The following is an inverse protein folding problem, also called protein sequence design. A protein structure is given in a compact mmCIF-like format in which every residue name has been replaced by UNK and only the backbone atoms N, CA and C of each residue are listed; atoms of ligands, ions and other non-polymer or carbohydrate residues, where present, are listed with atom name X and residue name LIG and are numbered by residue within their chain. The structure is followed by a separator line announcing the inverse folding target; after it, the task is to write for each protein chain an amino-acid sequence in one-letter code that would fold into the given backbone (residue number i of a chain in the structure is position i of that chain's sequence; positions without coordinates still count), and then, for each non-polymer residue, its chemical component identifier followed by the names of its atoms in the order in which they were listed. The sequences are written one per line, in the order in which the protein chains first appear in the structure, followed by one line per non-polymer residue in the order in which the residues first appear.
data_IF_521553720899
#
_entry.id   IF_521553720899
#
_cell.length_a   1.000
_cell.length_b   1.000
_cell.length_c   1.000
_cell.angle_alpha   90.00
_cell.angle_beta   90.00
_cell.angle_gamma   90.00
#
_symmetry.space_group_name_H-M   'P 1'
#
loop_
_entity.id
_entity.type
_entity.pdbx_description
1 polymer ?
#
# COMPACT_ATOMS: atom_id res chain seq x y z
N UNK A 1 20.93 59.64 -11.28
CA UNK A 1 19.49 59.25 -10.57
C UNK A 1 19.12 58.34 -11.39
N UNK A 2 19.92 57.53 -12.29
CA UNK A 2 19.64 55.72 -12.35
C UNK A 2 20.66 55.04 -11.82
N UNK A 3 21.42 55.33 -11.12
CA UNK A 3 22.22 54.26 -10.01
C UNK A 3 22.26 53.87 -8.50
N UNK A 4 22.05 55.38 -8.20
CA UNK A 4 21.25 55.06 -6.93
C UNK A 4 19.77 54.39 -6.45
N UNK A 5 18.48 54.48 -7.59
CA UNK A 5 17.21 53.64 -7.68
C UNK A 5 17.79 52.18 -7.92
N UNK A 6 18.76 51.68 -8.24
CA UNK A 6 18.89 50.04 -8.18
C UNK A 6 19.37 49.47 -7.07
N UNK A 7 20.26 50.34 -6.81
CA UNK A 7 20.75 49.79 -5.06
C UNK A 7 19.84 49.54 -4.07
N UNK A 8 19.14 51.06 -4.17
CA UNK A 8 17.78 51.10 -3.15
C UNK A 8 16.65 49.72 -3.39
N UNK A 9 16.27 49.20 -4.55
CA UNK A 9 15.57 48.51 -5.04
C UNK A 9 16.20 46.57 -4.51
N UNK A 10 17.15 47.10 -4.92
CA UNK A 10 18.11 45.55 -4.62
C UNK A 10 18.02 45.55 -2.95
N UNK A 11 18.46 46.86 -2.11
CA UNK A 11 18.63 46.51 -0.61
C UNK A 11 17.21 46.44 -0.35
N UNK A 12 16.01 46.75 -1.30
CA UNK A 12 14.82 46.70 -0.53
C UNK A 12 14.30 44.85 -0.35
N UNK A 13 14.46 44.22 -1.79
CA UNK A 13 14.42 43.19 -2.23
C UNK A 13 15.22 42.42 -0.98
N UNK A 14 16.29 42.39 -0.88
CA UNK A 14 16.76 41.77 0.50
C UNK A 14 16.44 41.77 1.90
N UNK A 15 16.41 43.27 2.06
CA UNK A 15 15.18 43.23 3.44
C UNK A 15 13.75 42.53 3.48
N UNK A 16 13.30 42.20 2.24
CA UNK A 16 12.18 41.52 2.00
C UNK A 16 11.87 40.20 2.15
N UNK A 17 13.43 39.60 2.20
CA UNK A 17 14.04 37.87 2.14
C UNK A 17 14.24 37.42 3.20
N UNK A 18 15.15 38.50 4.14
CA UNK A 18 15.89 38.35 5.02
C UNK A 18 15.35 38.58 6.63
N UNK A 19 14.27 38.57 6.87
CA UNK A 19 13.58 38.38 8.44
C UNK A 19 12.61 37.17 8.25
N UNK A 20 13.16 35.93 8.24
CA UNK A 20 12.25 34.49 8.61
C UNK A 20 11.86 34.79 10.28
N UNK A 21 11.02 34.51 10.57
CA UNK A 21 10.65 34.42 11.92
C UNK A 21 10.78 33.57 12.89
N UNK A 22 11.03 32.35 12.06
CA UNK A 22 11.84 31.17 12.55
C UNK A 22 13.35 31.23 13.27
N UNK A 23 13.40 30.98 14.59
CA UNK A 23 14.76 31.19 15.15
C UNK A 23 15.90 30.38 14.50
N UNK A 24 17.11 31.12 14.29
CA UNK A 24 18.31 30.70 14.39
C UNK A 24 19.12 29.90 15.43
N UNK A 25 18.28 29.49 16.42
CA UNK A 25 18.25 28.74 17.79
C UNK A 25 18.81 27.35 17.48
N UNK A 26 19.18 26.95 18.34
CA UNK A 26 19.54 25.11 18.58
C UNK A 26 18.50 24.41 18.96
N UNK A 27 17.77 23.20 18.23
CA UNK A 27 16.36 22.82 18.68
C UNK A 27 16.72 22.43 20.07
N UNK A 28 17.38 21.98 20.94
CA UNK A 28 17.62 21.69 22.41
C UNK A 28 17.90 23.16 23.07
N UNK A 29 17.56 25.04 22.63
CA UNK A 29 17.75 25.79 23.59
C UNK A 29 15.85 25.91 23.48
N UNK A 30 15.26 26.31 25.05
CA UNK A 30 14.47 26.86 24.91
C UNK A 30 14.00 28.32 24.43
N UNK A 31 12.94 28.15 23.98
CA UNK A 31 12.57 29.72 23.02
C UNK A 31 11.29 30.16 24.02
N UNK A 32 11.62 31.59 24.05
CA UNK A 32 10.80 32.77 24.67
C UNK A 32 8.93 32.31 23.93
N UNK A 33 8.34 32.98 24.96
CA UNK A 33 6.55 32.53 24.07
C UNK A 33 6.61 33.14 23.33
N UNK A 34 7.44 34.29 22.57
CA UNK A 34 7.19 35.53 21.78
C UNK A 34 8.30 34.96 20.68
N UNK A 35 9.17 34.20 20.37
CA UNK A 35 9.88 33.31 19.53
C UNK A 35 8.88 32.42 18.92
N UNK A 36 8.18 31.53 19.90
CA UNK A 36 7.57 30.68 19.03
C UNK A 36 6.30 31.34 18.52
N UNK A 37 5.66 32.23 19.38
CA UNK A 37 4.29 32.88 19.00
C UNK A 37 4.51 33.44 17.43
N UNK A 38 5.87 34.38 16.92
CA UNK A 38 6.18 34.44 15.98
C UNK A 38 6.17 33.55 14.21
N UNK A 39 7.08 32.60 15.32
CA UNK A 39 7.65 31.21 14.64
C UNK A 39 6.05 30.69 13.97
N UNK A 40 5.16 30.40 15.12
CA UNK A 40 3.91 29.25 14.67
C UNK A 40 2.78 30.36 13.66
N UNK A 41 2.99 31.71 14.05
CA UNK A 41 2.36 32.59 13.31
C UNK A 41 2.90 32.40 11.28
N UNK A 42 4.61 32.36 11.11
CA UNK A 42 4.45 32.42 10.09
C UNK A 42 5.00 30.64 9.37
N UNK A 43 4.54 29.84 10.29
CA UNK A 43 4.84 28.32 9.88
C UNK A 43 3.76 27.58 10.70
N UNK A 44 2.96 27.10 10.19
CA UNK A 44 1.72 26.17 10.48
C UNK A 44 2.38 24.96 11.20
N UNK A 45 3.71 24.16 10.37
CA UNK A 45 4.32 23.25 11.44
C UNK A 45 5.20 23.47 12.76
N UNK A 46 5.62 24.27 12.85
CA UNK A 46 6.64 25.40 13.51
C UNK A 46 6.04 24.96 15.39
N UNK A 47 4.64 24.46 15.29
CA UNK A 47 3.87 24.48 16.26
C UNK A 47 4.83 22.80 16.88
N UNK A 48 4.14 21.87 15.99
CA UNK A 48 4.56 20.62 16.29
C UNK A 48 5.78 20.48 16.52
N UNK A 49 7.15 21.20 15.95
CA UNK A 49 8.21 21.03 15.77
C UNK A 49 9.12 21.50 16.78
N UNK A 50 8.66 22.42 17.66
CA UNK A 50 8.66 23.08 19.19
C UNK A 50 8.56 21.71 19.87
N UNK A 51 7.24 21.53 19.90
CA UNK A 51 6.65 20.71 20.96
C UNK A 51 7.76 19.26 20.91
N UNK A 52 7.82 18.78 19.77
CA UNK A 52 8.68 17.37 19.37
C UNK A 52 10.19 17.65 20.20
N UNK A 53 10.60 18.93 19.61
CA UNK A 53 11.85 19.34 20.13
C UNK A 53 12.01 19.43 21.95
N UNK A 54 11.17 20.00 22.82
CA UNK A 54 10.95 20.24 23.38
C UNK A 54 10.81 18.64 24.66
N UNK A 55 9.82 18.14 23.90
CA UNK A 55 9.65 16.94 24.69
C UNK A 55 10.68 15.87 24.38
N UNK A 56 11.66 15.97 23.51
CA UNK A 56 12.64 14.95 23.18
C UNK A 56 14.19 15.73 23.87
N UNK A 57 14.47 17.29 23.78
CA UNK A 57 15.49 17.44 24.65
C UNK A 57 14.98 17.17 26.22
N UNK A 58 13.41 17.24 26.86
CA UNK A 58 13.64 16.59 28.56
C UNK A 58 14.20 15.06 28.83
N UNK A 59 14.18 14.25 28.11
CA UNK A 59 14.78 12.98 27.64
C UNK A 59 16.57 12.68 27.35
N UNK A 60 16.88 13.75 26.64
CA UNK A 60 18.28 14.08 25.82
C UNK A 60 19.34 13.80 27.27
N UNK A 61 20.68 13.38 27.15
CA UNK A 61 21.52 13.51 28.18
C UNK A 61 22.03 14.33 27.06
N UNK A 62 23.52 14.95 28.24
CA UNK A 62 24.05 15.63 28.11
C UNK A 62 25.02 15.72 26.62
N UNK A 63 25.21 14.47 26.35
CA UNK A 63 26.38 13.95 25.13
C UNK A 63 25.36 14.03 23.78
N UNK A 64 23.93 14.38 24.15
CA UNK A 64 22.83 14.18 22.86
C UNK A 64 22.31 15.75 22.34
N UNK A 65 22.18 16.55 23.91
CA UNK A 65 22.42 18.08 23.43
C UNK A 65 23.50 18.46 22.86
N UNK A 66 25.28 17.79 23.29
CA UNK A 66 26.16 18.47 22.88
C UNK A 66 25.97 17.67 21.48
N UNK A 67 26.07 16.53 20.62
CA UNK A 67 25.76 16.35 19.41
C UNK A 67 24.70 17.29 18.42
N UNK A 68 23.40 17.31 19.01
CA UNK A 68 22.26 18.22 18.46
C UNK A 68 22.74 19.93 18.72
N UNK A 69 23.35 19.95 18.92
CA UNK A 69 23.80 21.79 19.11
C UNK A 69 23.59 22.38 18.10
N UNK A 70 24.41 21.65 16.81
CA UNK A 70 24.44 22.83 15.72
C UNK A 70 23.50 22.20 14.75
N UNK A 71 22.13 21.86 15.42
CA UNK A 71 20.83 21.90 14.65
C UNK A 71 19.78 22.65 14.89
N UNK A 72 19.55 23.84 14.25
CA UNK A 72 18.68 25.19 14.49
C UNK A 72 17.44 24.96 14.23
N UNK A 73 16.64 25.69 15.02
CA UNK A 73 14.87 25.42 14.68
C UNK A 73 14.47 25.56 12.79
N UNK A 74 15.24 26.96 12.38
CA UNK A 74 15.03 26.79 11.17
C UNK A 74 15.28 25.90 10.56
N UNK A 75 16.94 24.78 10.51
CA UNK A 75 17.43 23.85 9.44
C UNK A 75 15.91 22.80 9.70
N UNK A 76 15.89 22.57 11.12
CA UNK A 76 15.24 21.42 11.26
C UNK A 76 13.54 21.80 11.01
N UNK A 77 12.74 22.93 10.97
CA UNK A 77 11.62 22.77 9.70
C UNK A 77 11.68 22.86 8.15
N UNK A 78 13.56 23.49 7.52
CA UNK A 78 13.43 23.03 6.83
C UNK A 78 13.33 21.92 6.29
N UNK A 79 13.85 21.10 7.20
CA UNK A 79 14.05 19.36 6.84
C UNK A 79 12.05 18.97 7.02
N UNK A 80 11.86 19.35 7.87
CA UNK A 80 10.30 18.77 8.05
C UNK A 80 10.13 19.02 6.50
N UNK A 81 9.53 20.39 5.82
CA UNK A 81 9.06 20.94 4.66
C UNK A 81 9.59 19.79 3.67
N UNK A 82 11.04 19.65 3.38
CA UNK A 82 11.34 18.79 2.41
C UNK A 82 11.01 17.24 3.08
N UNK A 83 10.82 17.17 4.25
CA UNK A 83 10.11 15.40 3.91
C UNK A 83 8.56 15.60 3.84
N UNK A 84 8.43 16.26 3.82
CA UNK A 84 6.55 16.32 3.49
C UNK A 84 6.11 17.28 2.20
N UNK A 85 6.84 17.29 1.35
CA UNK A 85 6.73 17.54 -0.14
C UNK A 85 6.09 16.39 -0.65
N UNK A 86 5.12 16.31 -0.83
CA UNK A 86 4.35 15.50 -1.40
C UNK A 86 4.88 15.29 -2.50
N UNK A 87 4.64 16.18 -3.60
CA UNK A 87 5.26 16.39 -5.03
C UNK A 87 6.35 15.91 -5.48
N UNK A 88 7.40 16.76 -4.45
CA UNK A 88 8.74 15.85 -4.65
C UNK A 88 8.82 14.47 -4.43
N UNK A 89 8.67 14.28 -3.46
CA UNK A 89 8.35 12.08 -3.00
C UNK A 89 7.91 11.39 -3.68
N UNK A 90 6.46 12.12 -4.26
CA UNK A 90 5.70 11.34 -5.61
C UNK A 90 6.45 10.81 -6.84
N UNK A 91 7.67 12.23 -7.54
CA UNK A 91 7.97 12.16 -8.31
C UNK A 91 9.22 11.02 -8.03
N UNK A 92 10.18 11.20 -7.03
CA UNK A 92 11.25 10.53 -6.69
C UNK A 92 10.67 8.69 -6.53
N UNK A 93 9.64 8.72 -6.03
CA UNK A 93 9.23 7.28 -5.50
C UNK A 93 9.05 6.63 -7.15
N UNK A 94 7.57 7.26 -8.50
CA UNK A 94 7.96 6.90 -9.27
C UNK A 94 9.34 6.86 -10.08
N UNK A 95 10.29 7.36 -10.10
CA UNK A 95 11.56 7.00 -10.59
C UNK A 95 12.29 6.22 -9.93
N UNK A 96 12.27 5.79 -8.67
CA UNK A 96 12.91 4.57 -7.71
C UNK A 96 12.36 3.61 -8.25
N UNK A 97 10.80 3.18 -8.58
CA UNK A 97 10.01 2.21 -8.93
C UNK A 97 10.45 1.82 -10.70
N UNK A 98 10.59 2.50 -11.25
CA UNK A 98 11.11 2.63 -12.56
C UNK A 98 12.78 1.85 -12.53
N UNK A 99 13.69 2.57 -11.99
CA UNK A 99 14.85 1.79 -11.72
C UNK A 99 15.00 0.57 -11.41
N UNK A 100 14.15 0.25 -10.44
CA UNK A 100 14.06 -1.13 -9.76
C UNK A 100 13.37 -2.00 -11.04
N UNK A 101 12.66 -1.58 -11.45
CA UNK A 101 11.64 -2.22 -12.55
C UNK A 101 12.68 -2.65 -13.59
N UNK A 102 13.79 -1.68 -13.95
CA UNK A 102 14.46 -2.25 -15.07
C UNK A 102 15.87 -2.79 -14.32
N UNK A 103 16.23 -3.04 -14.07
CA UNK A 103 17.42 -3.61 -12.98
C UNK A 103 16.93 -5.22 -12.64
N UNK A 104 15.98 -5.04 -12.45
CA UNK A 104 15.18 -6.36 -12.69
C UNK A 104 14.35 -7.36 -13.64
N UNK A 105 14.27 -6.47 -14.53
CA UNK A 105 13.54 -6.52 -15.96
C UNK A 105 13.56 -8.43 -16.33
N UNK A 106 14.92 -8.79 -16.17
CA UNK A 106 14.94 -9.87 -16.70
C UNK A 106 13.95 -11.05 -15.37
N UNK A 107 14.43 -11.17 -14.60
CA UNK A 107 13.58 -11.62 -13.56
C UNK A 107 12.30 -11.59 -13.85
N UNK A 108 11.28 -10.39 -13.79
CA UNK A 108 10.16 -10.24 -13.81
C UNK A 108 9.77 -10.90 -15.18
N UNK A 109 10.76 -10.79 -16.62
CA UNK A 109 10.13 -11.47 -17.57
C UNK A 109 9.41 -12.54 -17.22
N UNK A 110 11.08 -13.77 -16.38
CA UNK A 110 10.87 -14.77 -16.41
C UNK A 110 9.46 -15.26 -15.50
N UNK A 111 9.11 -14.33 -14.57
CA UNK A 111 8.35 -14.33 -13.54
C UNK A 111 6.98 -14.34 -14.41
N UNK A 112 6.82 -13.58 -15.30
CA UNK A 112 5.69 -13.98 -16.57
C UNK A 112 5.63 -15.03 -17.44
N UNK A 113 6.10 -15.69 -17.83
CA UNK A 113 6.72 -17.01 -17.89
C UNK A 113 6.36 -17.68 -17.18
N UNK A 114 6.21 -18.27 -16.19
CA UNK A 114 6.10 -18.91 -14.62
C UNK A 114 4.45 -18.63 -14.68
N UNK A 115 3.99 -17.12 -14.30
CA UNK A 115 2.25 -17.08 -14.31
C UNK A 115 1.68 -17.67 -15.75
N UNK A 116 1.91 -17.49 -16.90
CA UNK A 116 1.65 -17.33 -18.17
C UNK A 116 1.29 -19.76 -18.32
N UNK A 117 2.56 -19.85 -17.72
CA UNK A 117 2.41 -21.59 -17.47
C UNK A 117 1.53 -21.97 -16.31
N UNK A 118 1.20 -21.44 -15.83
CA UNK A 118 -0.02 -21.70 -14.41
C UNK A 118 -0.75 -21.30 -14.98
N UNK A 119 -1.70 -20.17 -15.94
CA UNK A 119 -2.43 -20.09 -16.18
C UNK A 119 -3.11 -21.09 -17.42
N UNK A 120 -2.08 -21.43 -18.60
CA UNK A 120 -2.24 -22.51 -19.24
C UNK A 120 -2.30 -23.87 -18.74
N UNK A 121 -2.02 -24.18 -17.88
CA UNK A 121 -2.19 -25.69 -17.01
C UNK A 121 -3.67 -25.64 -16.35
N UNK A 122 -4.02 -24.55 -16.16
CA UNK A 122 -5.28 -24.22 -15.15
C UNK A 122 -6.38 -24.35 -16.43
N UNK A 123 -5.92 -23.68 -17.75
CA UNK A 123 -6.93 -23.70 -18.63
C UNK A 123 -7.29 -25.00 -19.53
N UNK A 124 -6.16 -26.09 -19.87
CA UNK A 124 -6.36 -26.93 -20.04
C UNK A 124 -6.35 -28.14 -18.93
N UNK A 125 -7.09 -27.54 -17.72
CA UNK A 125 -7.92 -28.39 -16.89
C UNK A 125 -9.73 -28.69 -17.74
N UNK A 126 -10.19 -27.42 -18.16
CA UNK A 126 -11.24 -27.37 -18.84
C UNK A 126 -12.43 -27.25 -17.87
N UNK A 127 -11.95 -26.93 -16.48
CA UNK A 127 -13.50 -26.92 -15.40
C UNK A 127 -14.17 -25.88 -15.96
N UNK A 128 -14.07 -25.30 -16.28
CA UNK A 128 -15.28 -24.05 -16.79
C UNK A 128 -16.09 -25.10 -17.39
N UNK A 129 -15.79 -25.74 -18.38
CA UNK A 129 -16.89 -27.27 -18.84
C UNK A 129 -17.97 -27.83 -18.26
N UNK A 130 -17.41 -27.96 -16.81
CA UNK A 130 -18.55 -28.66 -15.68
C UNK A 130 -19.00 -27.62 -14.60
N UNK A 131 -19.01 -26.17 -15.06
CA UNK A 131 -19.34 -25.77 -13.55
C UNK A 131 -19.53 -24.01 -14.26
N UNK A 132 -20.44 -23.28 -14.17
CA UNK A 132 -20.20 -21.91 -14.21
C UNK A 132 -20.77 -20.73 -12.33
N UNK A 133 -19.60 -20.31 -12.40
CA UNK A 133 -20.26 -19.68 -10.82
C UNK A 133 -20.39 -18.32 -11.02
N UNK A 134 -21.50 -17.65 -10.67
CA UNK A 134 -21.53 -16.39 -11.17
C UNK A 134 -22.04 -15.72 -9.59
N UNK A 135 -21.45 -14.36 -9.26
CA UNK A 135 -21.69 -13.90 -8.12
C UNK A 135 -22.99 -13.05 -8.42
N UNK A 136 -24.03 -12.90 -7.25
CA UNK A 136 -25.51 -12.32 -7.73
C UNK A 136 -25.85 -11.51 -6.83
N UNK A 137 -25.36 -11.68 -5.34
CA UNK A 137 -25.40 -10.11 -4.07
C UNK A 137 -24.30 -10.23 -3.33
N UNK A 138 -24.18 -9.00 -2.72
CA UNK A 138 -23.38 -8.77 -1.99
C UNK A 138 -23.94 -8.32 -1.02
N UNK A 139 -24.23 -8.92 0.13
CA UNK A 139 -25.64 -8.16 1.67
C UNK A 139 -24.76 -7.65 2.43
N UNK A 140 -24.71 -6.55 3.02
CA UNK A 140 -23.88 -6.51 4.36
C UNK A 140 -24.63 -7.11 5.52
N UNK A 141 -23.46 -7.44 6.75
CA UNK A 141 -23.93 -8.40 7.59
C UNK A 141 -23.60 -7.83 9.17
N UNK A 142 -24.75 -7.85 9.81
CA UNK A 142 -24.50 -7.14 11.21
C UNK A 142 -22.93 -7.10 11.70
N UNK A 143 -21.96 -6.35 12.41
CA UNK A 143 -21.02 -6.32 12.89
C UNK A 143 -21.01 -5.80 13.98
N UNK A 144 -20.85 -7.58 15.67
CA UNK A 144 -21.10 -7.38 16.73
C UNK A 144 -19.63 -6.60 17.23
N UNK A 145 -18.30 -6.08 16.39
CA UNK A 145 -17.41 -5.40 17.38
C UNK A 145 -17.38 -4.22 17.61
N UNK A 146 -17.44 -3.72 18.54
CA UNK A 146 -17.85 -2.39 19.06
C UNK A 146 -16.73 -1.47 19.16
N UNK A 147 -15.73 -1.98 18.71
CA UNK A 147 -14.26 -0.75 18.80
C UNK A 147 -13.72 -0.39 17.33
N UNK A 148 -14.30 -1.02 16.52
CA UNK A 148 -13.83 -0.36 15.04
C UNK A 148 -14.98 -0.01 14.12
N UNK A 149 -15.80 1.06 14.22
CA UNK A 149 -16.86 1.79 13.87
C UNK A 149 -16.75 1.65 12.28
N UNK A 150 -15.90 1.52 11.69
CA UNK A 150 -15.72 1.50 10.18
C UNK A 150 -15.87 0.49 9.12
N UNK A 151 -15.58 -0.48 9.95
CA UNK A 151 -15.78 -2.08 8.95
C UNK A 151 -16.95 -2.72 9.08
N UNK A 152 -17.29 -2.72 7.58
CA UNK A 152 -18.13 -3.59 7.30
C UNK A 152 -18.10 -4.71 6.90
N UNK A 153 -18.52 -5.95 7.12
CA UNK A 153 -18.59 -7.38 6.97
C UNK A 153 -19.91 -7.63 5.66
N UNK A 154 -19.53 -7.95 4.33
CA UNK A 154 -20.42 -8.56 3.09
C UNK A 154 -20.27 -9.58 3.31
N UNK A 155 -21.47 -10.42 2.68
CA UNK A 155 -21.53 -11.45 2.43
C UNK A 155 -21.72 -11.98 0.66
N UNK A 156 -20.87 -12.52 0.35
CA UNK A 156 -21.36 -12.76 -1.43
C UNK A 156 -22.18 -13.72 -1.60
N UNK A 157 -23.24 -13.82 -2.30
CA UNK A 157 -23.73 -14.84 -2.76
C UNK A 157 -23.67 -15.13 -4.20
N UNK A 158 -23.49 -16.59 -4.23
CA UNK A 158 -23.16 -17.10 -5.94
C UNK A 158 -24.27 -17.72 -6.47
N UNK A 159 -24.52 -17.60 -7.16
CA UNK A 159 -25.38 -18.51 -8.24
C UNK A 159 -24.43 -19.62 -8.97
N UNK A 160 -24.70 -20.96 -8.59
CA UNK A 160 -23.96 -21.76 -9.53
C UNK A 160 -24.70 -22.71 -9.99
N UNK A 161 -24.27 -22.57 -11.63
CA UNK A 161 -24.62 -24.10 -12.86
C UNK A 161 -24.08 -24.61 -13.34
N UNK A 162 -24.25 -25.76 -12.83
CA UNK A 162 -23.72 -27.23 -13.84
C UNK A 162 -23.89 -27.13 -15.24
N UNK A 163 -22.57 -27.27 -15.58
CA UNK A 163 -22.69 -27.35 -17.25
C UNK A 163 -22.76 -28.93 -17.73
N UNK A 164 -22.38 -29.90 -16.90
CA UNK A 164 -22.59 -30.89 -17.04
C UNK A 164 -23.03 -31.46 -15.44
N UNK A 165 -23.44 -33.19 -15.20
CA UNK A 165 -23.55 -33.53 -14.35
C UNK A 165 -22.15 -33.72 -13.56
N UNK A 166 -22.47 -33.14 -12.24
CA UNK A 166 -20.88 -33.11 -11.12
C UNK A 166 -22.10 -33.81 -9.75
N UNK A 167 -21.13 -34.13 -8.73
CA UNK A 167 -21.20 -34.77 -7.76
C UNK A 167 -20.67 -33.73 -6.69
N UNK A 168 -19.52 -33.19 -6.94
CA UNK A 168 -19.12 -32.38 -5.81
C UNK A 168 -18.00 -31.27 -6.61
N UNK A 169 -18.50 -29.74 -6.33
CA UNK A 169 -17.42 -28.84 -6.46
C UNK A 169 -16.83 -28.26 -5.10
N UNK A 170 -15.36 -27.87 -5.90
CA UNK A 170 -14.81 -26.95 -4.54
C UNK A 170 -14.42 -25.51 -5.48
N UNK A 171 -14.32 -24.70 -4.97
CA UNK A 171 -14.06 -23.22 -5.84
C UNK A 171 -13.32 -22.42 -4.46
N UNK A 172 -12.99 -21.32 -4.91
CA UNK A 172 -12.22 -20.46 -4.06
C UNK A 172 -12.48 -18.59 -4.76
N UNK A 173 -12.86 -18.15 -3.50
CA UNK A 173 -13.31 -17.08 -3.91
C UNK A 173 -13.05 -15.86 -3.02
N UNK A 174 -12.22 -14.68 -3.73
CA UNK A 174 -11.70 -13.61 -2.93
C UNK A 174 -11.90 -12.37 -3.76
N UNK A 175 -11.55 -11.02 -3.23
CA UNK A 175 -11.31 -10.23 -3.52
C UNK A 175 -10.08 -9.02 -3.48
N UNK A 176 -9.50 -8.34 -4.43
CA UNK A 176 -8.79 -6.88 -4.42
C UNK A 176 -8.86 -5.92 -3.72
N UNK A 177 -8.85 -5.49 -2.71
CA UNK A 177 -8.40 -3.55 -2.18
C UNK A 177 -7.98 -3.10 -3.11
N UNK A 178 -7.80 -2.07 -4.04
CA UNK A 178 -7.05 -1.64 -4.61
C UNK A 178 -6.84 0.13 -3.30
N UNK A 179 -7.56 0.10 -2.81
CA UNK A 179 -7.26 1.22 -1.85
C UNK A 179 -6.55 1.24 -0.91
N UNK A 180 -7.04 -0.34 -0.49
CA UNK A 180 -6.17 -0.65 1.14
C UNK A 180 -4.35 -0.68 1.05
N UNK A 181 -3.58 -0.54 1.20
CA UNK A 181 -2.35 -0.01 1.09
C UNK A 181 -1.70 -1.27 1.41
N UNK A 182 -2.07 -2.33 2.27
CA UNK A 182 -2.25 -3.66 2.11
C UNK A 182 -3.20 -4.32 2.42
N UNK A 183 -3.93 -5.31 0.80
CA UNK A 183 -3.92 -6.73 1.16
C UNK A 183 -5.12 -6.95 0.06
N UNK A 184 -4.24 -8.65 -0.35
CA UNK A 184 -5.65 -9.52 -0.70
C UNK A 184 -6.62 -9.86 0.38
N UNK A 185 -7.22 -9.08 0.34
CA UNK A 185 -8.14 -9.90 1.85
C UNK A 185 -9.13 -10.97 1.12
N UNK A 186 -8.33 -12.35 1.67
CA UNK A 186 -9.53 -13.21 2.20
C UNK A 186 -8.74 -14.66 0.73
N UNK A 187 -8.99 -15.26 0.68
CA UNK A 187 -8.95 -17.01 0.03
C UNK A 187 -9.84 -17.36 0.74
N UNK A 188 -11.24 -17.54 0.47
CA UNK A 188 -12.73 -18.06 1.19
C UNK A 188 -12.64 -19.82 0.14
N UNK A 189 -12.68 -20.51 0.27
CA UNK A 189 -12.54 -21.95 -0.09
C UNK A 189 -13.84 -22.46 0.46
N UNK A 190 -15.32 -22.98 -0.39
CA UNK A 190 -16.45 -24.05 -0.54
C UNK A 190 -16.09 -24.79 -0.78
N UNK A 191 -16.89 -25.96 -0.49
CA UNK A 191 -16.65 -27.23 -1.06
C UNK A 191 -18.47 -27.35 -0.67
N UNK A 192 -18.78 -27.92 -1.91
CA UNK A 192 -20.30 -28.14 -2.51
C UNK A 192 -20.34 -29.46 -2.65
N UNK A 193 -21.19 -30.32 -2.04
CA UNK A 193 -22.18 -31.56 -2.81
C UNK A 193 -23.51 -31.82 -2.63
N UNK A 194 -23.65 -32.66 -3.49
CA UNK A 194 -25.30 -32.94 -3.63
C UNK A 194 -26.04 -33.09 -5.15
N UNK A 195 -26.73 -32.82 -5.57
CA UNK A 195 -27.65 -32.95 -6.60
C UNK A 195 -27.38 -31.29 -7.37
N UNK A 196 -26.85 -31.24 -8.17
CA UNK A 196 -25.90 -29.62 -9.25
C UNK A 196 -27.35 -30.05 -10.71
N UNK A 197 -28.38 -30.57 -10.24
CA UNK A 197 -29.01 -30.34 -12.35
C UNK A 197 -29.88 -28.91 -11.63
N UNK A 198 -30.21 -28.54 -10.90
CA UNK A 198 -30.72 -27.30 -10.94
C UNK A 198 -29.87 -26.13 -10.44
N UNK A 199 -29.83 -24.73 -10.87
CA UNK A 199 -28.98 -23.80 -10.31
C UNK A 199 -29.68 -23.66 -8.49
N UNK A 200 -28.06 -23.17 -8.29
CA UNK A 200 -27.80 -23.67 -6.95
C UNK A 200 -27.02 -22.60 -6.38
N UNK A 201 -27.71 -21.60 -5.02
CA UNK A 201 -27.32 -20.42 -4.45
C UNK A 201 -26.68 -20.79 -3.13
N UNK A 202 -25.86 -20.33 -2.98
CA UNK A 202 -24.68 -20.40 -1.60
C UNK A 202 -24.36 -18.96 -1.43
N UNK A 203 -24.06 -18.73 -0.53
CA UNK A 203 -23.66 -17.70 0.64
C UNK A 203 -22.18 -18.46 0.63
N UNK A 204 -21.75 -17.46 0.55
CA UNK A 204 -20.42 -17.45 1.39
C UNK A 204 -20.01 -17.37 2.55
N UNK A 205 -19.41 -18.59 3.12
CA UNK A 205 -19.05 -18.41 4.34
C UNK A 205 -18.36 -17.25 5.27
N UNK A 206 -17.63 -16.33 4.38
CA UNK A 206 -16.48 -15.22 4.80
C UNK A 206 -17.12 -14.23 4.51
N UNK A 207 -16.75 -13.72 5.68
CA UNK A 207 -17.00 -12.16 5.10
C UNK A 207 -16.14 -11.44 4.50
N UNK A 208 -16.31 -10.22 3.97
CA UNK A 208 -15.25 -9.19 3.36
C UNK A 208 -15.68 -8.21 4.55
N UNK A 209 -14.41 -7.64 4.69
CA UNK A 209 -14.65 -6.39 5.93
C UNK A 209 -13.73 -5.10 5.07
N UNK A 210 -14.66 -3.85 4.77
CA UNK A 210 -14.71 -3.30 3.79
C UNK A 210 -14.80 -1.42 4.98
N UNK A 211 -14.31 -0.36 4.67
CA UNK A 211 -14.24 0.96 5.26
C UNK A 211 -15.22 1.31 4.62
N UNK A 212 -16.26 0.72 3.93
CA UNK A 212 -16.56 1.96 3.03
C UNK A 212 -18.42 1.06 2.94
N UNK A 213 -19.34 1.62 2.72
CA UNK A 213 -20.98 0.87 2.63
C UNK A 213 -20.29 0.56 1.01
N UNK A 214 -20.60 -0.36 0.80
CA UNK A 214 -20.83 -1.04 -0.82
C UNK A 214 -22.33 -1.72 -0.73
N UNK A 215 -23.51 -0.73 -1.29
CA UNK A 215 -24.16 -0.73 -1.60
C UNK A 215 -25.17 -1.76 -2.32
N UNK A 216 -24.14 -2.14 -2.99
CA UNK A 216 -24.54 -3.49 -4.04
C UNK A 216 -23.31 -3.92 -4.51
N UNK A 217 -23.56 -5.31 -5.56
CA UNK A 217 -22.86 -6.20 -6.06
C UNK A 217 -21.68 -5.00 -7.27
N UNK A 218 -22.68 -4.54 -8.14
CA UNK A 218 -21.56 -3.25 -9.24
C UNK A 218 -20.95 -2.88 -8.90
N UNK A 219 -21.14 -2.06 -7.48
CA UNK A 219 -19.80 -1.03 -6.68
C UNK A 219 -19.01 -2.06 -5.93
N UNK A 220 -19.19 -3.18 -5.88
CA UNK A 220 -18.36 -4.30 -4.73
C UNK A 220 -17.66 -4.63 -5.99
N UNK A 221 -17.58 -5.35 -7.30
CA UNK A 221 -16.87 -5.81 -8.07
C UNK A 221 -16.23 -4.69 -8.90
N UNK A 222 -16.22 -3.47 -8.82
CA UNK A 222 -15.78 -2.09 -9.65
C UNK A 222 -14.67 -1.88 -9.13
N UNK A 223 -15.30 -1.43 -7.64
CA UNK A 223 -13.91 -1.07 -6.54
C UNK A 223 -12.79 -2.25 -6.42
N UNK A 224 -13.91 -3.53 -6.00
CA UNK A 224 -12.92 -4.56 -5.53
C UNK A 224 -12.75 -5.68 -6.59
N UNK A 225 -11.43 -6.12 -7.06
CA UNK A 225 -11.54 -7.26 -7.88
C UNK A 225 -11.72 -8.75 -7.28
N UNK A 226 -13.25 -8.66 -7.43
CA UNK A 226 -13.65 -9.88 -7.16
C UNK A 226 -13.04 -11.19 -8.06
N UNK A 227 -12.31 -12.37 -7.35
CA UNK A 227 -11.69 -13.49 -8.13
C UNK A 227 -12.91 -14.36 -7.79
N UNK A 228 -12.95 -15.54 -8.63
CA UNK A 228 -13.58 -16.70 -8.17
C UNK A 228 -12.87 -17.60 -8.84
N UNK A 229 -12.54 -19.16 -8.53
CA UNK A 229 -11.39 -19.90 -8.78
C UNK A 229 -12.04 -21.46 -8.34
N UNK A 230 -12.83 -22.10 -9.34
CA UNK A 230 -13.32 -23.43 -9.35
C UNK A 230 -11.89 -23.96 -9.25
N UNK A 231 -12.09 -24.97 -8.15
CA UNK A 231 -10.75 -25.66 -7.72
C UNK A 231 -10.59 -26.92 -8.03
N UNK A 232 -11.83 -27.76 -8.00
CA UNK A 232 -12.27 -29.32 -8.10
C UNK A 232 -13.06 -29.50 -8.54
N UNK A 233 -13.53 -30.41 -9.63
CA UNK A 233 -14.86 -30.93 -9.81
C UNK A 233 -15.16 -32.94 -9.97
N UNK A 234 -15.91 -33.25 -9.14
CA UNK A 234 -16.64 -34.90 -9.34
C UNK A 234 -17.59 -35.18 -9.74
N UNK A 235 -17.76 -35.85 -10.93
CA UNK A 235 -18.63 -36.12 -11.97
C UNK A 235 -18.80 -37.78 -11.88
N UNK A 236 -18.98 -38.28 -11.45
CA UNK A 236 -19.31 -39.64 -11.10
C UNK A 236 -18.08 -40.45 -10.95
N UNK A 237 -17.16 -40.84 -11.72
CA UNK A 237 -15.57 -41.40 -11.16
C UNK A 237 -14.65 -40.36 -11.59
N UNK A 238 -14.86 -39.76 -12.22
CA UNK A 238 -14.07 -38.60 -12.63
C UNK A 238 -13.97 -37.56 -11.89
N UNK A 239 -12.59 -37.25 -12.04
CA UNK A 239 -12.29 -35.55 -11.07
C UNK A 239 -11.41 -34.75 -11.71
N UNK A 240 -11.74 -33.63 -11.83
CA UNK A 240 -11.19 -32.41 -12.84
C UNK A 240 -10.42 -31.80 -11.66
N UNK A 241 -9.34 -31.39 -11.41
CA UNK A 241 -8.96 -30.28 -10.62
C UNK A 241 -7.38 -29.64 -11.27
N UNK A 242 -7.63 -28.50 -10.52
CA UNK A 242 -6.61 -27.16 -10.53
C UNK A 242 -5.14 -27.35 -9.87
N UNK A 243 -5.39 -28.38 -9.24
CA UNK A 243 -4.37 -27.97 -7.68
C UNK A 243 -3.61 -27.56 -7.40
N UNK A 244 -4.69 -26.05 -6.72
CA UNK A 244 -3.70 -25.00 -6.39
C UNK A 244 -2.79 -25.02 -4.99
N UNK A 245 -2.82 -25.61 -4.80
CA UNK A 245 -2.22 -26.39 -3.32
C UNK A 245 -0.71 -26.70 -4.21
N UNK A 246 0.12 -26.69 -5.16
CA UNK A 246 0.96 -26.44 -5.36
C UNK A 246 1.44 -24.92 -6.42
N UNK A 247 0.77 -24.07 -6.47
CA UNK A 247 0.93 -22.74 -6.72
C UNK A 247 0.88 -21.91 -5.07
N UNK A 248 2.51 -21.24 -5.81
CA UNK A 248 3.19 -20.24 -4.89
C UNK A 248 1.64 -19.26 -4.85
N UNK A 249 1.62 -18.39 -3.13
CA UNK A 249 0.52 -17.99 -3.37
C UNK A 249 0.16 -16.22 -3.94
N UNK A 250 1.68 -15.59 -4.20
CA UNK A 250 1.75 -14.44 -5.15
C UNK A 250 1.63 -15.07 -6.62
N UNK A 251 1.91 -15.91 -6.84
CA UNK A 251 1.28 -16.73 -8.38
C UNK A 251 0.11 -16.53 -8.77
N UNK A 252 -0.75 -17.16 -7.75
CA UNK A 252 -1.93 -17.59 -7.42
C UNK A 252 -2.78 -15.97 -7.64
N UNK A 253 -2.32 -15.37 -6.58
CA UNK A 253 -2.87 -13.78 -6.44
C UNK A 253 -2.76 -13.11 -7.95
N UNK A 254 -1.65 -13.25 -8.62
CA UNK A 254 -1.52 -13.01 -10.52
C UNK A 254 -2.16 -13.31 -11.16
N UNK A 255 -3.06 -14.81 -11.03
CA UNK A 255 -4.00 -15.50 -11.50
C UNK A 255 -5.52 -15.14 -11.34
N UNK A 256 -5.57 -14.47 -10.55
CA UNK A 256 -6.92 -14.07 -9.80
C UNK A 256 -7.06 -12.72 -10.67
N UNK A 257 -6.08 -11.60 -10.47
CA UNK A 257 -6.13 -10.36 -10.82
C UNK A 257 -5.95 -9.90 -12.26
N UNK A 258 -7.25 -9.42 -12.30
CA UNK A 258 -7.84 -8.78 -13.33
C UNK A 258 -6.20 -7.49 -13.87
N UNK A 259 -5.02 -8.18 -14.75
CA UNK A 259 -4.31 -6.95 -15.19
C UNK A 259 -4.85 -5.78 -15.48
N UNK A 260 -6.09 -5.54 -16.09
CA UNK A 260 -6.29 -4.78 -17.07
C UNK A 260 -6.91 -3.62 -15.99
N UNK A 261 -7.82 -4.21 -15.19
CA UNK A 261 -8.96 -3.57 -14.40
C UNK A 261 -7.68 -2.71 -12.85
N UNK A 262 -6.65 -3.99 -12.88
CA UNK A 262 -6.51 -3.68 -11.36
C UNK A 262 -4.53 -3.72 -11.37
N UNK A 263 -4.30 -2.44 -12.61
CA UNK A 263 -2.50 -3.02 -12.46
C UNK A 263 -1.73 -2.80 -11.66
N UNK A 264 -1.97 -1.82 -10.77
CA UNK A 264 -0.93 -1.75 -9.70
C UNK A 264 -1.24 -2.64 -8.46
N UNK A 265 -2.64 -3.68 -8.36
CA UNK A 265 -2.36 -4.94 -7.59
C UNK A 265 -1.40 -5.47 -8.47
N UNK A 266 -1.78 -6.20 -9.50
CA UNK A 266 -0.89 -7.27 -9.61
C UNK A 266 0.34 -7.10 -10.12
N UNK A 267 1.22 -5.71 -10.52
CA UNK A 267 2.47 -5.42 -10.81
C UNK A 267 3.15 -5.41 -9.43
N UNK A 268 2.07 -5.22 -7.72
CA UNK A 268 2.76 -5.53 -6.65
C UNK A 268 3.15 -7.19 -6.27
N UNK A 269 2.14 -7.97 -7.03
CA UNK A 269 2.22 -9.22 -6.77
C UNK A 269 2.91 -10.16 -7.85
N UNK A 270 3.10 -9.33 -9.12
CA UNK A 270 4.31 -9.89 -9.76
C UNK A 270 5.48 -9.78 -9.27
N UNK A 271 5.98 -8.78 -8.64
CA UNK A 271 7.53 -8.24 -8.29
C UNK A 271 7.54 -9.34 -6.26
N UNK A 272 6.39 -9.81 -5.96
CA UNK A 272 6.36 -10.37 -4.84
C UNK A 272 6.83 -12.05 -5.45
N UNK A 273 5.82 -12.01 -6.28
CA UNK A 273 6.07 -13.95 -7.06
C UNK A 273 7.31 -13.91 -7.80
N UNK A 274 8.33 -12.35 -8.23
CA UNK A 274 9.45 -12.80 -8.36
C UNK A 274 10.66 -12.39 -7.67
N UNK A 275 10.09 -12.60 -6.39
CA UNK A 275 11.11 -12.87 -5.23
C UNK A 275 10.83 -14.09 -4.44
N UNK A 276 9.67 -14.40 -4.42
CA UNK A 276 9.54 -16.14 -4.10
C UNK A 276 10.17 -17.11 -4.79
N UNK A 277 10.17 -16.64 -6.42
CA UNK A 277 10.81 -17.76 -7.73
C UNK A 277 12.43 -17.33 -7.77
N UNK A 278 12.89 -16.12 -7.39
CA UNK A 278 14.15 -15.87 -7.69
C UNK A 278 15.18 -15.17 -6.32
N UNK A 279 15.00 -16.11 -5.43
CA UNK A 279 15.60 -15.44 -3.63
C UNK A 279 16.28 -14.34 -4.55
N UNK A 280 17.69 -15.40 -4.88
CA UNK A 280 18.81 -13.86 -5.43
C UNK A 280 18.66 -12.61 -5.69
N UNK A 281 17.38 -12.01 -6.18
CA UNK A 281 16.86 -11.09 -6.53
C UNK A 281 16.07 -9.88 -5.21
N UNK A 282 16.78 -10.18 -3.63
CA UNK A 282 15.66 -10.37 -2.70
C UNK A 282 15.30 -9.46 -2.27
N UNK A 283 16.17 -7.73 -2.91
CA UNK A 283 15.00 -6.52 -2.33
C UNK A 283 13.77 -6.05 -2.90
N UNK A 284 13.05 -6.37 -2.51
CA UNK A 284 11.56 -6.20 -2.69
C UNK A 284 11.47 -4.23 -3.37
N UNK A 285 10.95 -4.01 -4.27
CA UNK A 285 10.36 -2.23 -4.91
C UNK A 285 9.95 -1.87 -3.54
N UNK A 286 9.31 -1.96 -2.43
CA UNK A 286 9.07 -1.12 -1.52
C UNK A 286 10.79 -1.22 -0.35
N UNK A 287 11.13 -1.90 -0.66
CA UNK A 287 12.18 -2.01 0.19
C UNK A 287 13.47 -1.39 -0.36
N UNK A 288 13.42 -1.34 -1.34
CA UNK A 288 14.47 -0.77 -2.15
C UNK A 288 13.85 0.93 -2.63
N UNK A 289 13.01 1.42 -3.02
CA UNK A 289 12.39 2.65 -2.54
C UNK A 289 12.56 2.91 -1.16
N UNK A 290 12.28 2.31 -0.16
CA UNK A 290 12.47 2.98 0.93
C UNK A 290 13.49 2.96 1.36
N UNK A 291 14.55 2.47 1.47
CA UNK A 291 16.04 2.46 1.56
C UNK A 291 16.53 4.16 0.73
N UNK A 292 16.35 3.96 -0.97
CA UNK A 292 16.38 5.01 -1.04
C UNK A 292 15.88 6.21 -0.42
N UNK A 293 14.94 6.08 -0.48
CA UNK A 293 13.99 7.19 0.46
C UNK A 293 15.25 8.20 1.85
N UNK A 294 15.23 7.16 2.45
CA UNK A 294 16.41 7.03 3.88
C UNK A 294 17.42 7.60 3.49
N UNK A 295 18.41 6.90 2.39
CA UNK A 295 19.28 7.25 2.22
C UNK A 295 19.28 8.86 1.44
N UNK A 296 18.08 9.28 0.57
CA UNK A 296 18.07 11.05 0.26
C UNK A 296 18.00 11.93 1.53
N UNK A 297 16.82 11.53 2.63
CA UNK A 297 16.65 12.46 3.80
C UNK A 297 17.95 12.56 4.39
N UNK A 298 18.62 10.98 4.87
CA UNK A 298 19.80 11.23 5.87
C UNK A 298 21.00 12.32 4.75
N UNK A 299 20.83 12.50 3.16
CA UNK A 299 21.69 13.21 2.42
C UNK A 299 21.03 14.59 2.94
N UNK A 300 19.85 15.01 2.84
CA UNK A 300 19.84 16.19 2.99
C UNK A 300 20.19 16.53 4.09
N UNK A 301 20.18 16.25 5.26
CA UNK A 301 20.67 17.00 6.80
C UNK A 301 20.72 15.40 7.49
N UNK A 302 21.98 15.72 7.32
CA UNK A 302 22.21 13.85 8.56
C UNK A 302 22.00 14.55 9.60
N UNK A 303 21.96 14.95 10.37
CA UNK A 303 21.90 15.94 12.07
C UNK A 303 20.28 15.87 12.17
N UNK A 304 19.18 16.72 11.37
CA UNK A 304 18.16 16.65 11.14
C UNK A 304 17.40 15.37 11.39
N UNK A 305 18.23 14.59 9.97
CA UNK A 305 17.49 12.68 10.06
C UNK A 305 17.08 12.49 11.55
N UNK A 306 19.24 11.85 11.68
CA UNK A 306 19.03 11.36 13.00
C UNK A 306 17.98 11.77 14.24
N UNK A 307 18.15 13.36 14.54
CA UNK A 307 17.32 14.12 15.20
C UNK A 307 15.94 13.45 15.17
N UNK A 308 15.19 13.07 14.30
CA UNK A 308 14.08 12.83 13.82
C UNK A 308 13.96 11.26 13.98
N UNK A 309 14.90 10.48 13.94
CA UNK A 309 14.66 9.18 13.86
C UNK A 309 15.59 8.28 15.44
N UNK A 310 16.20 9.10 15.91
CA UNK A 310 16.40 8.39 17.27
C UNK A 310 14.92 7.94 18.33
N UNK A 311 15.28 6.82 18.45
CA UNK A 311 14.34 5.82 19.52
C UNK A 311 14.13 6.49 20.75
N UNK A 312 12.81 7.01 21.36
CA UNK A 312 12.75 7.68 23.02
C UNK A 312 13.15 5.91 23.71
N UNK A 313 14.17 5.87 24.22
CA UNK A 313 14.72 3.99 24.84
C UNK A 313 14.15 4.63 26.53
#
# INVERSE_FOLDING_TARGET
MKKTSLIIAAAAAIALASCSNIPDKPVTDELTAEEVKKAVQSDSLFADLYDFARFRSSFMQSAEIARFSGLTYRNALEYIHFTEDSAFWNKQREKMTAEWNEENAKALQKTDSVIEAWRDSISATHISDYIRITPIAANEKPTYFLYASTYRKMALTFEVEALKPIDELIFSYGFINNKAKDNFDFVATEKMTGDFREKRRIEGRNFVTTEYPLPDLDEFQTRLGLFILPETVVSGNDTVSINTAGIPINILKCLCINKVKFPAAYDKHRARAMQELFPDYAISENKYVKERIKDMKKAKDSLAYEFFLMDLE
#
